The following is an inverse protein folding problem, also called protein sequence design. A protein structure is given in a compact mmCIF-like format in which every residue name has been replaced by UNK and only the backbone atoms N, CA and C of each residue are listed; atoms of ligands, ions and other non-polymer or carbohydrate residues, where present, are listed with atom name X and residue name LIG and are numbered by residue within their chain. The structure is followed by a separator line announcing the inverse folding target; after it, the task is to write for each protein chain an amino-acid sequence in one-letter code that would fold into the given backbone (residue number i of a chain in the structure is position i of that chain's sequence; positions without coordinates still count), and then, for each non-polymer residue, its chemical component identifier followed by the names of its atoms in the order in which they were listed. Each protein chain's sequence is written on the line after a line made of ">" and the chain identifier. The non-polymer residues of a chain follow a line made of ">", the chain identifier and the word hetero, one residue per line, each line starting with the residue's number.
data_IF_329026617727
#
_entry.id   IF_329026617727
#
_cell.length_a   1.000
_cell.length_b   1.000
_cell.length_c   1.000
_cell.angle_alpha   90.00
_cell.angle_beta   90.00
_cell.angle_gamma   90.00
#
_symmetry.space_group_name_H-M   'P 1'
#
loop_
_entity.id
_entity.type
_entity.pdbx_description
1 polymer ?
#
# COMPACT_ATOMS: atom_id res chain seq x y z
N UNK A 1 19.03 10.21 -32.64
CA UNK A 1 17.94 10.00 -32.38
C UNK A 1 17.43 8.70 -32.23
N UNK A 2 17.99 8.35 -30.54
CA UNK A 2 17.91 7.18 -29.72
C UNK A 2 17.01 7.00 -29.08
N UNK A 3 15.36 6.19 -29.59
CA UNK A 3 14.02 5.98 -28.89
C UNK A 3 14.33 5.60 -27.28
N UNK A 4 13.66 6.21 -26.35
CA UNK A 4 13.94 5.59 -25.00
C UNK A 4 12.73 4.75 -24.95
N UNK A 5 13.11 3.68 -24.96
CA UNK A 5 11.85 2.08 -24.57
C UNK A 5 11.73 2.70 -22.83
N UNK A 6 10.20 2.68 -22.58
CA UNK A 6 10.27 3.27 -21.42
C UNK A 6 9.40 1.59 -20.79
N UNK A 7 10.08 1.03 -19.94
CA UNK A 7 9.66 -0.14 -19.63
C UNK A 7 9.06 0.10 -17.57
N UNK A 8 7.80 0.61 -17.96
CA UNK A 8 6.88 0.39 -16.74
C UNK A 8 7.04 -0.55 -16.05
N UNK A 9 7.44 -0.72 -14.85
CA UNK A 9 7.51 -1.66 -14.08
C UNK A 9 6.36 -1.31 -13.10
N UNK A 10 5.33 -1.88 -12.94
CA UNK A 10 4.03 -2.46 -12.07
C UNK A 10 4.76 -3.31 -11.48
N UNK A 11 5.13 -3.29 -10.04
CA UNK A 11 5.11 -4.46 -8.96
C UNK A 11 3.25 -4.88 -8.90
N UNK A 12 3.22 -5.70 -9.74
CA UNK A 12 2.00 -6.81 -9.13
C UNK A 12 2.22 -7.68 -9.84
N UNK A 13 2.70 -8.67 -8.60
CA UNK A 13 2.96 -9.78 -9.05
C UNK A 13 1.54 -10.84 -8.92
N UNK A 14 0.92 -10.71 -10.76
CA UNK A 14 0.20 -11.96 -11.29
C UNK A 14 -0.47 -11.05 -12.16
N UNK A 15 0.75 -11.56 -13.51
CA UNK A 15 -0.11 -11.26 -14.96
C UNK A 15 -0.01 -13.31 -15.59
N UNK A 16 -1.55 -13.76 -15.83
CA UNK A 16 -1.18 -14.44 -16.87
C UNK A 16 -2.32 -13.56 -17.94
N UNK A 17 -1.48 -13.64 -19.05
CA UNK A 17 -2.09 -12.35 -20.07
C UNK A 17 -3.43 -13.32 -20.69
N UNK A 18 -3.99 -12.59 -21.62
CA UNK A 18 -4.47 -12.83 -23.07
C UNK A 18 -5.26 -11.98 -23.20
N UNK A 19 -4.63 -11.23 -24.50
CA UNK A 19 -5.60 -9.91 -24.90
C UNK A 19 -7.04 -10.40 -25.73
N UNK A 20 -7.59 -9.37 -26.34
CA UNK A 20 -8.26 -8.87 -27.36
C UNK A 20 -8.48 -7.67 -27.50
N UNK A 21 -7.97 -6.49 -28.23
CA UNK A 21 -8.37 -5.44 -28.57
C UNK A 21 -9.17 -5.19 -29.65
N UNK A 22 -10.35 -4.17 -29.20
CA UNK A 22 -11.24 -3.34 -30.03
C UNK A 22 -11.32 -2.07 -29.99
N UNK A 23 -10.18 -1.10 -31.09
CA UNK A 23 -11.04 0.70 -30.86
C UNK A 23 -12.25 0.80 -31.08
N UNK A 24 -12.90 2.08 -31.04
CA UNK A 24 -13.29 3.26 -31.41
C UNK A 24 -13.30 4.65 -30.93
N UNK A 25 -12.64 5.51 -31.30
CA UNK A 25 -12.97 7.12 -31.31
C UNK A 25 -13.91 7.47 -31.16
N UNK A 26 -14.09 8.91 -30.13
CA UNK A 26 -14.76 9.99 -30.58
C UNK A 26 -15.07 10.77 -29.61
N UNK A 27 -14.62 11.95 -29.88
CA UNK A 27 -15.16 13.91 -29.40
C UNK A 27 -15.41 14.30 -28.20
N UNK A 28 -14.27 14.78 -27.32
CA UNK A 28 -14.93 15.83 -26.72
C UNK A 28 -15.95 16.48 -26.70
N UNK A 29 -16.86 16.53 -25.96
CA UNK A 29 -18.11 17.58 -25.65
C UNK A 29 -18.19 18.31 -23.86
N UNK A 30 -17.25 19.42 -23.59
CA UNK A 30 -17.97 19.69 -22.14
C UNK A 30 -19.04 20.32 -22.00
N UNK A 31 -19.69 19.99 -21.50
CA UNK A 31 -20.94 20.54 -20.46
C UNK A 31 -20.29 19.96 -19.09
N UNK A 32 -20.43 21.66 -18.73
CA UNK A 32 -20.40 22.15 -16.97
C UNK A 32 -21.29 21.47 -16.17
N UNK A 33 -21.91 20.11 -15.47
CA UNK A 33 -22.52 19.91 -14.58
C UNK A 33 -22.41 20.26 -13.42
N UNK A 34 -23.75 21.56 -12.87
CA UNK A 34 -23.12 21.57 -11.00
C UNK A 34 -24.19 20.58 -10.67
N UNK A 35 -23.01 19.74 -9.83
CA UNK A 35 -23.02 18.33 -8.91
C UNK A 35 -24.16 19.17 -7.92
N UNK A 36 -25.06 18.40 -8.03
CA UNK A 36 -26.33 18.71 -6.76
C UNK A 36 -26.12 17.81 -6.00
N UNK A 37 -25.32 17.65 -4.70
CA UNK A 37 -24.99 16.67 -3.58
C UNK A 37 -26.38 15.79 -3.22
N UNK A 38 -26.48 14.83 -3.76
CA UNK A 38 -27.51 13.39 -2.82
C UNK A 38 -26.70 12.82 -2.22
N UNK A 39 -26.87 13.24 -0.66
CA UNK A 39 -26.58 12.13 0.21
C UNK A 39 -27.34 10.77 -0.24
N UNK A 40 -26.22 9.71 -0.72
CA UNK A 40 -27.42 8.40 -0.75
C UNK A 40 -26.98 7.47 0.51
N UNK A 41 -27.80 7.19 0.64
CA UNK A 41 -27.98 6.16 2.20
C UNK A 41 -27.07 5.24 1.66
N UNK A 42 -26.32 4.63 2.13
CA UNK A 42 -25.62 3.40 2.03
C UNK A 42 -26.29 1.87 2.03
N UNK A 43 -26.43 1.46 0.63
CA UNK A 43 -26.59 0.25 0.35
C UNK A 43 -26.29 -0.83 1.43
N UNK A 44 -26.74 -1.20 2.24
CA UNK A 44 -26.42 -2.57 2.61
C UNK A 44 -26.33 -3.43 1.70
N UNK A 45 -25.36 -3.51 1.18
CA UNK A 45 -25.02 -4.68 0.08
C UNK A 45 -24.90 -6.32 1.08
N UNK A 46 -26.43 -6.91 0.82
CA UNK A 46 -26.41 -7.92 1.98
C UNK A 46 -25.36 -9.19 0.92
N UNK A 47 -24.19 -9.49 1.97
CA UNK A 47 -23.19 -10.66 1.54
C UNK A 47 -24.16 -12.01 1.78
N UNK A 48 -23.93 -12.74 0.46
CA UNK A 48 -24.74 -13.99 0.64
C UNK A 48 -23.81 -14.87 1.37
N UNK A 49 -22.05 -15.38 1.05
CA UNK A 49 -21.32 -15.98 1.83
C UNK A 49 -21.87 -16.54 3.56
N UNK A 50 -21.59 -17.29 3.21
CA UNK A 50 -21.92 -18.90 5.12
C UNK A 50 -21.10 -17.71 5.33
N UNK A 51 -21.24 -17.34 6.92
CA UNK A 51 -20.28 -16.57 7.99
C UNK A 51 -20.35 -17.75 9.43
N UNK A 52 -18.92 -18.40 9.23
CA UNK A 52 -18.94 -19.11 10.76
C UNK A 52 -17.98 -18.48 11.43
N UNK A 53 -18.82 -18.26 13.22
CA UNK A 53 -17.88 -17.88 13.72
C UNK A 53 -17.73 -16.10 13.61
N UNK A 54 -18.39 -15.32 12.74
CA UNK A 54 -17.70 -14.07 12.49
C UNK A 54 -16.80 -14.45 11.33
N UNK A 55 -16.52 -15.85 10.31
CA UNK A 55 -15.72 -15.64 9.35
C UNK A 55 -16.37 -16.02 7.97
N UNK A 56 -15.89 -15.90 6.90
CA UNK A 56 -16.13 -16.55 5.67
C UNK A 56 -15.26 -16.94 5.17
N UNK A 57 -15.17 -17.95 4.09
CA UNK A 57 -14.69 -18.45 3.29
C UNK A 57 -14.49 -17.70 2.08
N UNK A 58 -13.25 -16.96 1.61
CA UNK A 58 -12.65 -16.25 0.52
C UNK A 58 -12.83 -17.09 -0.67
N UNK A 59 -11.74 -17.89 -0.20
CA UNK A 59 -11.60 -19.08 -1.17
C UNK A 59 -10.26 -19.95 -0.66
N UNK A 60 -9.15 -20.16 -1.55
CA UNK A 60 -8.44 -21.50 -1.33
C UNK A 60 -7.02 -20.45 -2.17
N UNK A 61 -6.24 -21.01 -0.99
CA UNK A 61 -4.48 -20.76 -1.65
C UNK A 61 -3.81 -21.85 -1.69
N UNK A 62 -3.06 -21.88 -2.13
CA UNK A 62 -1.41 -23.14 -2.24
C UNK A 62 -0.59 -22.89 -1.22
N UNK A 63 -0.33 -23.68 -0.47
CA UNK A 63 0.59 -23.54 0.65
C UNK A 63 2.12 -24.15 0.09
N UNK A 64 2.87 -24.50 1.14
CA UNK A 64 4.14 -24.45 0.69
C UNK A 64 4.52 -26.41 0.39
N UNK A 65 3.50 -26.92 1.00
CA UNK A 65 3.32 -28.59 0.36
C UNK A 65 2.64 -28.62 -0.62
N UNK A 66 2.15 -27.80 -1.37
CA UNK A 66 1.47 -27.41 -2.64
C UNK A 66 -0.16 -28.07 -2.66
N UNK A 67 -0.31 -27.89 -1.06
CA UNK A 67 -2.39 -28.52 -1.19
C UNK A 67 -2.59 -26.96 -1.40
N UNK A 68 -4.30 -27.53 -1.55
CA UNK A 68 -5.16 -26.22 -1.51
C UNK A 68 -5.63 -26.53 0.26
N UNK A 69 -5.29 -25.00 0.63
CA UNK A 69 -5.76 -24.74 2.10
C UNK A 69 -6.74 -23.66 1.73
N UNK A 70 -7.96 -23.72 2.56
CA UNK A 70 -9.09 -22.67 2.90
C UNK A 70 -8.21 -22.05 3.20
N UNK A 71 -8.82 -20.17 2.80
CA UNK A 71 -8.30 -18.81 3.24
C UNK A 71 -9.41 -18.30 3.75
N UNK A 72 -9.81 -17.74 4.85
CA UNK A 72 -11.18 -17.32 5.91
C UNK A 72 -10.63 -15.68 6.09
N UNK A 73 -11.51 -14.92 5.72
CA UNK A 73 -11.53 -13.71 5.91
C UNK A 73 -12.55 -13.42 7.50
N UNK A 74 -12.38 -12.23 8.28
CA UNK A 74 -13.15 -12.19 9.37
C UNK A 74 -13.81 -11.18 8.60
N UNK A 75 -15.41 -11.35 9.17
CA UNK A 75 -16.35 -10.94 8.54
C UNK A 75 -16.47 -8.86 9.26
N UNK A 76 -16.22 -8.12 7.97
CA UNK A 76 -16.14 -6.75 8.47
C UNK A 76 -17.31 -5.91 7.69
N UNK A 77 -17.71 -4.32 8.50
CA UNK A 77 -18.91 -3.76 7.82
C UNK A 77 -17.90 -2.99 6.72
N UNK A 78 -17.97 -2.68 5.41
CA UNK A 78 -17.49 -2.33 4.36
C UNK A 78 -17.05 -0.91 5.26
N UNK A 79 -16.11 -0.02 5.44
CA UNK A 79 -16.11 1.36 5.20
C UNK A 79 -15.17 2.11 3.87
N UNK A 80 -15.58 3.32 3.50
CA UNK A 80 -15.92 4.03 2.53
C UNK A 80 -13.93 4.58 2.40
N UNK A 81 -13.37 3.67 1.49
CA UNK A 81 -11.83 4.49 1.40
C UNK A 81 -10.89 3.33 2.02
N UNK A 82 -11.83 2.44 2.40
CA UNK A 82 -10.50 1.30 2.77
C UNK A 82 -10.64 0.06 2.15
N UNK A 83 -9.39 0.06 2.12
CA UNK A 83 -8.83 -1.52 1.69
C UNK A 83 -8.93 -2.46 1.85
N UNK A 84 -9.77 -4.10 1.93
CA UNK A 84 -10.11 -4.88 2.11
C UNK A 84 -9.55 -6.21 1.71
N UNK A 85 -8.69 -7.20 2.23
CA UNK A 85 -8.12 -8.16 1.20
C UNK A 85 -9.24 -8.82 0.96
N UNK A 86 -8.82 -9.41 -0.13
CA UNK A 86 -9.55 -10.58 -1.20
C UNK A 86 -8.56 -11.03 -2.19
N UNK A 87 -9.20 -12.75 -2.28
CA UNK A 87 -8.22 -12.96 -3.07
C UNK A 87 -8.68 -13.23 -4.01
N UNK A 88 -9.70 -12.43 -5.06
CA UNK A 88 -9.64 -12.04 -6.12
C UNK A 88 -9.29 -11.04 -6.52
N UNK A 89 -8.47 -11.16 -7.92
CA UNK A 89 -7.21 -10.31 -8.43
C UNK A 89 -8.24 -8.95 -9.30
N UNK A 90 -9.67 -9.44 -9.78
CA UNK A 90 -10.63 -8.93 -10.66
C UNK A 90 -10.68 -7.26 -9.42
N UNK A 91 -11.13 -8.35 -8.37
CA UNK A 91 -11.62 -7.43 -6.95
C UNK A 91 -10.89 -5.97 -6.83
N UNK A 92 -9.65 -6.58 -6.78
CA UNK A 92 -8.76 -5.89 -5.97
C UNK A 92 -7.98 -4.88 -7.05
N UNK A 93 -8.20 -4.55 -8.59
CA UNK A 93 -8.10 -4.29 -9.58
C UNK A 93 -8.68 -3.12 -9.39
N UNK A 94 -10.21 -3.07 -9.10
CA UNK A 94 -11.49 -1.91 -9.43
C UNK A 94 -11.35 -1.46 -7.79
N UNK A 95 -10.91 -2.19 -6.50
CA UNK A 95 -10.62 -1.37 -5.56
C UNK A 95 -9.91 -0.01 -5.70
N UNK A 96 -9.17 -0.23 -5.86
CA UNK A 96 -7.70 0.34 -6.29
C UNK A 96 -7.81 1.57 -7.20
N UNK A 97 -8.88 1.26 -8.18
CA UNK A 97 -8.89 3.04 -9.12
C UNK A 97 -10.21 3.49 -7.97
N UNK A 98 -11.50 3.18 -7.45
CA UNK A 98 -12.37 3.52 -6.69
C UNK A 98 -11.98 4.49 -5.37
N UNK A 99 -10.46 3.90 -5.01
CA UNK A 99 -9.43 4.19 -4.13
C UNK A 99 -9.02 5.50 -4.34
N UNK A 100 -8.34 5.66 -4.94
CA UNK A 100 -7.85 6.98 -5.77
C UNK A 100 -8.51 8.11 -5.51
N UNK A 101 -9.91 7.72 -6.12
CA UNK A 101 -10.72 9.01 -5.93
C UNK A 101 -11.57 9.52 -4.84
N UNK A 102 -11.62 7.93 -4.28
CA UNK A 102 -12.02 8.30 -2.84
C UNK A 102 -11.59 9.04 -1.93
N UNK A 103 -10.08 8.68 -1.69
CA UNK A 103 -9.46 9.13 -0.54
C UNK A 103 -8.66 10.48 -1.00
N UNK A 104 -8.78 10.78 -1.64
CA UNK A 104 -8.11 11.84 -2.90
C UNK A 104 -8.27 13.34 -2.02
N UNK A 105 -7.29 13.73 -1.19
CA UNK A 105 -7.25 14.96 -0.62
C UNK A 105 -7.85 16.40 -1.40
N UNK A 106 -8.24 17.52 -0.92
CA UNK A 106 -8.74 18.45 -1.88
C UNK A 106 -7.13 19.59 -1.88
N UNK A 107 -7.43 19.81 -3.28
CA UNK A 107 -6.52 20.72 -3.26
C UNK A 107 -5.28 19.79 -3.98
N UNK A 108 -5.18 18.42 -4.70
CA UNK A 108 -4.47 17.83 -4.61
C UNK A 108 -4.68 16.89 -6.47
N UNK A 109 -3.71 16.56 -6.81
CA UNK A 109 -3.63 15.81 -8.03
C UNK A 109 -3.01 14.35 -7.84
N UNK A 110 -3.87 12.80 -8.29
CA UNK A 110 -3.11 12.29 -7.87
C UNK A 110 -1.67 11.93 -8.96
N UNK A 111 -0.84 11.04 -8.06
CA UNK A 111 0.49 10.77 -8.85
C UNK A 111 1.08 9.55 -8.59
N UNK A 112 0.68 9.04 -9.77
CA UNK A 112 0.74 7.57 -9.83
C UNK A 112 2.56 7.01 -10.04
N UNK A 113 2.08 6.14 -9.05
CA UNK A 113 3.73 5.54 -8.80
C UNK A 113 4.05 6.08 -8.09
N UNK A 114 3.37 6.95 -6.83
CA UNK A 114 4.00 7.91 -6.03
C UNK A 114 4.08 7.66 -4.44
N UNK A 115 3.73 6.47 -4.07
CA UNK A 115 3.13 5.75 -2.86
C UNK A 115 2.87 4.31 -3.32
N UNK A 116 3.67 2.77 -2.90
CA UNK A 116 3.59 2.33 -2.57
C UNK A 116 4.07 0.88 -1.52
N UNK A 117 3.06 1.10 -0.20
CA UNK A 117 3.26 -0.14 0.61
C UNK A 117 1.93 -0.62 0.93
N UNK A 118 2.21 -1.95 1.15
CA UNK A 118 1.06 -2.77 1.70
C UNK A 118 1.67 -4.14 2.43
N UNK A 119 0.96 -3.82 3.68
CA UNK A 119 1.25 -4.81 4.67
C UNK A 119 0.00 -5.60 5.39
N UNK A 120 0.38 -6.66 5.56
CA UNK A 120 -0.65 -7.26 6.04
C UNK A 120 -0.50 -8.43 7.00
N UNK A 121 -1.39 -9.05 7.93
CA UNK A 121 -1.14 -10.38 8.67
C UNK A 121 -2.44 -10.93 8.48
N UNK A 122 -2.11 -12.30 8.94
CA UNK A 122 -3.75 -13.27 8.52
C UNK A 122 -3.55 -14.25 9.42
N UNK A 123 -4.24 -14.01 10.77
CA UNK A 123 -4.59 -15.29 10.91
C UNK A 123 -5.47 -16.06 11.03
N UNK A 124 -5.21 -17.00 10.59
CA UNK A 124 -6.25 -18.41 9.91
C UNK A 124 -7.11 -19.04 11.03
N UNK A 125 -8.81 -18.88 11.09
CA UNK A 125 -9.22 -19.67 12.02
C UNK A 125 -9.00 -21.24 11.82
N UNK A 126 -9.14 -22.15 12.56
CA UNK A 126 -9.09 -23.70 12.18
C UNK A 126 -10.77 -23.64 12.76
N UNK A 127 -11.60 -24.43 11.91
CA UNK A 127 -12.48 -24.57 11.80
C UNK A 127 -12.51 -26.44 12.08
N UNK A 128 -13.56 -26.89 12.86
CA UNK A 128 -13.92 -28.18 13.23
C UNK A 128 -15.47 -28.03 13.31
N UNK A 129 -16.15 -28.98 12.11
CA UNK A 129 -17.61 -29.16 12.34
C UNK A 129 -18.45 -28.01 12.27
N UNK A 130 -17.97 -26.81 11.46
CA UNK A 130 -18.99 -25.86 11.10
C UNK A 130 -18.62 -24.55 12.54
N UNK A 131 -17.54 -24.69 13.14
CA UNK A 131 -17.21 -23.74 14.76
C UNK A 131 -15.93 -23.48 14.15
N UNK A 132 -15.17 -21.99 14.93
CA UNK A 132 -13.72 -22.14 14.99
C UNK A 132 -13.68 -22.62 16.13
N UNK A 133 -12.78 -23.37 16.37
CA UNK A 133 -11.93 -23.78 17.49
C UNK A 133 -10.64 -23.50 18.13
N UNK A 134 -10.19 -22.66 17.05
CA UNK A 134 -8.95 -22.01 17.81
C UNK A 134 -8.62 -21.18 16.38
N UNK A 135 -7.74 -20.52 16.76
CA UNK A 135 -6.78 -19.30 15.81
C UNK A 135 -5.81 -19.14 16.16
N UNK A 136 -4.71 -19.82 15.76
CA UNK A 136 -3.36 -19.62 15.62
C UNK A 136 -2.85 -18.35 15.59
N UNK A 137 -1.50 -17.93 16.53
CA UNK A 137 -0.71 -16.69 16.07
C UNK A 137 0.18 -17.03 14.91
N UNK A 138 0.26 -15.76 14.67
CA UNK A 138 1.35 -15.47 13.05
C UNK A 138 2.60 -15.14 13.80
N UNK A 139 3.52 -16.12 13.66
CA UNK A 139 4.91 -15.21 14.05
C UNK A 139 4.98 -14.57 13.24
N UNK A 140 5.36 -12.98 13.14
CA UNK A 140 5.74 -11.82 13.24
C UNK A 140 6.79 -11.59 12.58
N UNK A 141 7.49 -11.93 11.47
CA UNK A 141 9.21 -11.33 11.37
C UNK A 141 9.15 -10.17 10.70
N UNK A 142 10.43 -9.15 10.69
CA UNK A 142 10.56 -7.82 10.46
C UNK A 142 10.03 -7.72 8.81
N UNK A 143 9.93 -8.13 8.12
CA UNK A 143 9.94 -7.94 6.53
C UNK A 143 7.90 -8.06 6.68
N UNK A 144 7.32 -8.46 7.37
CA UNK A 144 5.47 -8.25 7.35
C UNK A 144 5.41 -6.76 8.35
N UNK A 145 6.60 -6.04 9.02
CA UNK A 145 6.22 -4.79 9.88
C UNK A 145 6.75 -3.51 9.19
N UNK A 146 7.35 -3.84 8.10
CA UNK A 146 7.89 -2.72 7.24
C UNK A 146 8.48 -2.63 6.25
N UNK A 147 8.72 -1.55 5.13
CA UNK A 147 8.39 -1.32 3.41
C UNK A 147 8.64 0.00 3.56
N UNK A 148 9.44 0.53 1.94
CA UNK A 148 9.62 1.89 1.36
C UNK A 148 8.25 2.42 1.44
N UNK A 149 7.88 3.28 1.51
CA UNK A 149 7.09 4.18 1.31
C UNK A 149 6.95 4.22 0.04
N UNK A 150 7.85 4.80 -0.53
CA UNK A 150 7.76 4.78 -2.59
C UNK A 150 8.35 3.63 -2.65
N UNK A 151 7.95 3.42 -4.22
CA UNK A 151 8.82 2.67 -4.93
C UNK A 151 9.79 3.07 -5.62
N UNK A 152 10.98 2.06 -5.75
CA UNK A 152 11.78 2.70 -6.64
C UNK A 152 11.94 2.12 -8.30
N UNK A 153 11.80 2.77 -9.00
CA UNK A 153 12.12 2.48 -10.72
C UNK A 153 13.14 2.52 -10.95
N UNK A 154 13.64 1.31 -11.45
CA UNK A 154 15.07 0.76 -12.34
C UNK A 154 14.64 1.13 -13.79
N UNK A 155 15.81 2.05 -14.84
CA UNK A 155 15.98 2.02 -15.81
C UNK A 155 16.92 1.63 -16.74
N UNK A 156 16.91 0.63 -17.62
CA UNK A 156 18.01 0.35 -18.16
C UNK A 156 17.96 0.62 -19.55
N UNK A 157 19.19 0.74 -20.40
CA UNK A 157 19.11 0.44 -21.70
C UNK A 157 19.14 -0.11 -22.44
N UNK A 158 19.85 -1.34 -21.61
CA UNK A 158 19.51 -2.98 -21.61
C UNK A 158 18.02 -3.73 -22.01
N UNK A 159 17.78 -4.29 -23.73
CA UNK A 159 16.36 -4.68 -23.25
C UNK A 159 16.81 -6.29 -23.16
N UNK A 160 16.64 -6.61 -21.87
CA UNK A 160 16.64 -8.57 -21.17
C UNK A 160 15.66 -9.11 -21.33
N UNK A 161 15.42 -10.44 -21.27
CA UNK A 161 14.01 -10.85 -21.17
C UNK A 161 14.26 -11.38 -19.99
N UNK A 162 13.09 -12.04 -19.26
CA UNK A 162 12.97 -11.51 -17.73
C UNK A 162 13.82 -13.05 -17.47
N UNK A 163 15.18 -12.84 -17.18
CA UNK A 163 15.88 -14.38 -16.83
C UNK A 163 16.00 -13.66 -14.77
N UNK A 164 15.85 -14.24 -14.22
CA UNK A 164 15.99 -13.94 -12.73
C UNK A 164 17.61 -13.86 -12.10
N UNK A 165 18.08 -14.66 -12.96
CA UNK A 165 19.82 -14.18 -12.36
C UNK A 165 20.39 -13.34 -12.82
N UNK A 166 19.79 -12.81 -14.29
CA UNK A 166 20.37 -12.02 -15.20
C UNK A 166 19.98 -9.99 -14.65
N UNK A 167 18.58 -10.50 -13.92
CA UNK A 167 17.79 -9.55 -13.51
C UNK A 167 18.36 -9.22 -12.15
N UNK A 168 18.84 -9.95 -11.26
CA UNK A 168 19.57 -9.44 -10.15
C UNK A 168 20.85 -8.95 -10.40
N UNK A 169 21.68 -8.97 -11.24
CA UNK A 169 23.18 -9.13 -11.77
C UNK A 169 23.60 -7.66 -12.07
N UNK A 170 22.17 -6.48 -13.01
CA UNK A 170 22.48 -6.01 -13.83
C UNK A 170 22.33 -4.40 -13.48
N UNK A 171 22.98 -3.39 -13.60
CA UNK A 171 23.06 -2.33 -13.63
C UNK A 171 21.84 -1.31 -13.93
N UNK A 172 21.07 -0.89 -13.09
CA UNK A 172 19.64 0.40 -13.74
C UNK A 172 20.38 1.63 -12.83
N UNK A 173 20.45 2.30 -13.18
CA UNK A 173 19.39 3.95 -12.40
C UNK A 173 18.26 3.85 -11.97
N UNK A 174 18.26 3.73 -10.54
CA UNK A 174 16.86 4.07 -9.83
C UNK A 174 16.57 5.54 -9.64
N UNK A 175 15.31 5.19 -9.98
CA UNK A 175 14.62 6.95 -8.92
C UNK A 175 13.42 6.90 -8.29
N UNK A 176 13.15 7.37 -7.36
CA UNK A 176 12.05 7.55 -6.57
C UNK A 176 11.13 8.47 -6.62
N UNK A 177 10.11 7.60 -6.60
CA UNK A 177 8.57 8.97 -7.25
C UNK A 177 7.98 8.88 -5.96
N UNK A 178 8.41 10.62 -4.98
CA UNK A 178 7.59 10.71 -4.48
C UNK A 178 6.22 11.77 -4.42
N UNK A 179 5.51 11.82 -3.08
CA UNK A 179 4.78 12.71 -3.33
C UNK A 179 4.28 13.29 -2.23
N UNK A 180 3.61 14.55 -2.25
CA UNK A 180 3.46 15.56 -1.55
C UNK A 180 2.39 15.38 -0.15
N UNK A 181 1.40 14.31 -0.66
CA UNK A 181 0.51 13.60 0.71
C UNK A 181 0.10 12.25 0.00
N UNK A 182 0.69 11.13 1.23
CA UNK A 182 0.27 10.16 1.19
C UNK A 182 -1.29 9.90 1.98
N UNK A 183 -2.04 9.10 1.30
CA UNK A 183 -3.23 8.51 1.62
C UNK A 183 -2.90 7.06 1.66
N UNK A 184 -3.17 6.53 2.79
CA UNK A 184 -3.53 4.80 3.01
C UNK A 184 -4.67 4.36 3.97
N UNK A 185 -5.00 3.09 3.62
CA UNK A 185 -6.08 2.72 4.43
C UNK A 185 -5.66 1.48 5.04
N UNK A 186 -6.43 1.29 6.43
CA UNK A 186 -5.73 0.33 7.56
C UNK A 186 -7.23 -0.34 7.88
N UNK A 187 -7.05 -1.99 7.52
CA UNK A 187 -8.74 -2.55 7.94
C UNK A 187 -8.19 -3.37 9.12
N UNK A 188 -8.76 -3.34 10.38
CA UNK A 188 -8.10 -3.74 11.82
C UNK A 188 -9.40 -5.33 12.08
N UNK A 189 -10.51 -4.84 11.21
CA UNK A 189 -11.59 -5.88 11.22
C UNK A 189 -11.81 -6.12 12.74
N UNK A 190 -12.11 -5.14 13.37
CA UNK A 190 -12.41 -4.79 14.59
C UNK A 190 -13.74 -5.26 15.22
N UNK A 191 -14.61 -5.70 13.94
CA UNK A 191 -15.90 -6.15 14.76
C UNK A 191 -15.87 -7.37 14.81
N UNK A 192 -14.78 -8.31 14.46
CA UNK A 192 -14.57 -9.93 14.63
C UNK A 192 -13.67 -10.28 15.83
N UNK A 193 -12.70 -9.23 15.18
CA UNK A 193 -11.30 -9.39 16.67
C UNK A 193 -11.12 -8.33 17.32
N UNK A 194 -10.81 -8.56 18.51
CA UNK A 194 -10.13 -7.34 19.66
C UNK A 194 -8.78 -7.13 19.06
N UNK A 195 -8.77 -5.74 18.61
CA UNK A 195 -7.46 -4.96 17.78
C UNK A 195 -6.11 -4.33 19.28
N UNK A 196 -6.85 -4.84 20.72
CA UNK A 196 -5.69 -4.04 21.24
C UNK A 196 -5.64 -2.80 21.97
N UNK A 197 -4.59 -2.73 21.59
CA UNK A 197 -4.16 -1.04 21.94
C UNK A 197 -4.03 -0.28 20.41
N UNK A 198 -4.10 -1.46 19.32
CA UNK A 198 -4.31 -0.97 17.34
C UNK A 198 -2.43 -1.24 16.83
N UNK A 199 -2.42 -0.50 16.38
CA UNK A 199 -1.55 -0.89 15.28
C UNK A 199 -0.48 0.82 15.87
N UNK A 200 0.53 0.68 15.62
CA UNK A 200 1.89 2.35 15.57
C UNK A 200 2.16 2.37 14.46
N UNK A 201 1.69 3.15 13.65
CA UNK A 201 3.00 3.42 11.89
C UNK A 201 3.95 4.59 12.54
N UNK A 202 4.89 4.20 12.52
CA UNK A 202 6.00 5.17 12.69
C UNK A 202 7.11 5.00 11.07
N UNK A 203 7.24 6.38 10.57
CA UNK A 203 7.95 6.84 9.39
C UNK A 203 9.38 7.38 9.86
N UNK A 204 10.46 6.98 9.12
CA UNK A 204 11.34 7.40 9.13
C UNK A 204 12.22 7.73 7.81
N UNK A 205 12.99 9.15 8.07
CA UNK A 205 13.18 9.61 7.03
C UNK A 205 14.72 9.03 6.37
N UNK A 206 14.35 8.50 4.98
CA UNK A 206 16.26 7.64 4.70
C UNK A 206 16.88 8.83 4.28
N UNK A 207 18.57 9.20 4.73
CA UNK A 207 19.11 10.57 4.03
C UNK A 207 19.86 9.88 3.39
N UNK A 208 19.52 10.99 2.35
CA UNK A 208 20.52 11.03 0.61
C UNK A 208 21.83 10.53 1.16
N UNK A 209 22.46 11.41 1.82
CA UNK A 209 23.74 11.32 1.89
C UNK A 209 24.34 9.63 2.56
N UNK A 210 23.22 8.53 3.06
CA UNK A 210 23.35 7.87 3.51
C UNK A 210 23.11 6.68 2.60
N UNK A 211 21.90 7.37 1.50
CA UNK A 211 21.93 6.30 0.36
C UNK A 211 22.67 6.45 -0.66
N UNK A 212 23.11 7.90 -0.82
CA UNK A 212 24.55 7.73 -2.11
C UNK A 212 25.68 6.82 -1.57
N UNK A 213 25.89 7.19 0.10
CA UNK A 213 27.28 6.58 0.57
C UNK A 213 27.12 4.88 0.15
N UNK A 214 26.15 4.52 0.07
CA UNK A 214 25.20 2.99 0.23
C UNK A 214 25.48 2.21 -1.29
N UNK A 215 24.80 2.96 -2.49
CA UNK A 215 24.62 3.11 -3.30
C UNK A 215 24.88 3.56 -4.23
N UNK A 216 25.86 4.61 -4.62
CA UNK A 216 26.74 5.54 -5.45
C UNK A 216 25.44 6.74 -5.79
N UNK A 217 26.93 7.67 -5.65
CA UNK A 217 25.81 9.41 -6.31
C UNK A 217 24.40 9.06 -7.24
N UNK A 218 25.02 8.22 -8.34
CA UNK A 218 23.94 8.65 -9.52
C UNK A 218 22.57 7.65 -9.16
N UNK A 219 22.91 6.69 -8.30
CA UNK A 219 21.89 5.76 -7.85
C UNK A 219 21.63 4.68 -9.06
N UNK A 220 22.80 4.03 -9.75
CA UNK A 220 23.37 3.34 -10.35
C UNK A 220 23.87 1.86 -9.47
N UNK A 221 22.49 0.91 -9.63
CA UNK A 221 23.30 0.19 -8.58
C UNK A 221 22.44 -1.68 -9.54
N UNK A 222 22.78 -2.59 -8.37
CA UNK A 222 22.05 -3.84 -8.60
C UNK A 222 20.81 -4.30 -8.00
N UNK A 223 19.99 -4.81 -8.12
CA UNK A 223 19.22 -5.67 -7.71
C UNK A 223 19.87 -6.09 -6.28
N UNK A 224 21.03 -6.76 -6.11
CA UNK A 224 21.84 -7.49 -4.98
C UNK A 224 22.33 -6.09 -4.07
N UNK A 225 22.79 -5.07 -4.98
CA UNK A 225 22.95 -4.19 -4.50
C UNK A 225 21.64 -2.94 -2.92
N UNK A 226 20.41 -3.51 -3.69
CA UNK A 226 19.28 -3.11 -3.20
C UNK A 226 18.76 -3.70 -1.76
N UNK A 227 19.10 -5.33 -2.08
CA UNK A 227 19.12 -5.93 -1.00
C UNK A 227 19.62 -5.88 0.32
N UNK A 228 21.07 -5.74 -0.16
CA UNK A 228 21.76 -5.66 0.92
C UNK A 228 21.75 -3.97 1.42
N UNK A 229 21.26 -3.13 0.85
CA UNK A 229 21.07 -1.69 1.00
C UNK A 229 20.11 -1.64 2.00
N UNK A 230 18.71 -2.79 2.00
CA UNK A 230 17.27 -2.85 2.54
C UNK A 230 18.04 -3.55 4.01
N UNK A 231 18.91 -3.99 3.60
CA UNK A 231 18.93 -4.83 5.16
C UNK A 231 19.62 -3.91 5.79
N UNK A 232 20.69 -3.30 5.67
CA UNK A 232 21.13 -2.08 5.81
C UNK A 232 20.02 -1.19 6.66
N UNK A 233 19.24 -0.72 6.02
CA UNK A 233 17.83 0.10 6.73
C UNK A 233 17.39 -0.18 7.49
N UNK A 234 16.55 -1.66 7.42
CA UNK A 234 16.25 -2.95 8.21
C UNK A 234 16.81 -2.81 9.59
N UNK A 235 18.12 -2.73 9.80
CA UNK A 235 19.03 -2.95 11.03
C UNK A 235 18.78 -1.54 11.51
N UNK A 236 19.22 -0.07 10.83
CA UNK A 236 20.03 1.15 11.16
C UNK A 236 18.76 2.13 10.83
N UNK A 237 17.59 1.75 11.02
CA UNK A 237 16.44 2.54 10.48
C UNK A 237 16.19 3.19 12.06
N UNK A 238 16.57 2.91 13.33
CA UNK A 238 16.14 3.91 14.30
C UNK A 238 17.28 5.09 14.26
N UNK A 239 17.87 5.45 14.30
CA UNK A 239 19.26 5.63 13.81
C UNK A 239 18.86 7.01 13.10
N UNK A 240 18.17 7.00 11.78
CA UNK A 240 17.18 7.67 10.99
C UNK A 240 16.58 9.07 12.28
N UNK A 241 15.82 9.80 10.82
CA UNK A 241 14.89 10.66 11.62
C UNK A 241 13.57 10.21 11.48
N UNK A 242 12.78 10.28 12.72
CA UNK A 242 11.25 10.02 12.73
C UNK A 242 10.50 10.84 12.18
N UNK A 243 10.04 10.98 11.16
CA UNK A 243 9.68 12.20 10.39
C UNK A 243 7.83 12.56 10.92
N UNK A 244 7.18 11.26 10.93
CA UNK A 244 5.88 10.76 11.93
C UNK A 244 5.47 9.67 12.26
N UNK A 245 4.76 9.32 13.19
CA UNK A 245 3.89 8.58 14.00
C UNK A 245 2.23 8.86 14.54
N UNK A 246 2.27 7.62 14.42
CA UNK A 246 0.14 7.84 14.87
C UNK A 246 -0.12 6.30 15.24
N UNK A 247 -0.93 6.00 16.06
CA UNK A 247 -1.49 4.95 16.60
C UNK A 247 -2.92 5.07 16.37
N UNK A 248 -3.39 3.74 15.45
CA UNK A 248 -4.61 3.46 14.47
C UNK A 248 -4.99 2.90 15.65
N UNK A 249 -6.52 3.22 15.92
CA UNK A 249 -7.16 2.20 16.72
C UNK A 249 -8.49 1.70 16.18
N UNK A 250 -8.90 2.44 15.05
CA UNK A 250 -10.20 1.82 13.68
C UNK A 250 -9.72 1.51 12.85
N UNK A 251 -10.65 0.95 12.24
CA UNK A 251 -10.74 0.61 10.51
C UNK A 251 -10.94 2.38 9.64
N UNK A 252 -10.05 2.47 8.78
CA UNK A 252 -10.54 3.46 8.67
C UNK A 252 -8.93 4.19 7.13
N UNK A 253 -8.78 5.56 7.01
CA UNK A 253 -8.10 5.91 5.77
C UNK A 253 -7.59 7.22 6.71
N UNK A 254 -5.79 7.09 6.74
CA UNK A 254 -5.08 7.99 7.22
C UNK A 254 -4.30 8.69 6.21
N UNK A 255 -4.02 9.55 6.52
CA UNK A 255 -2.80 10.42 5.98
C UNK A 255 -1.46 10.58 6.37
N UNK A 256 -0.57 11.03 6.00
CA UNK A 256 1.00 11.60 5.95
C UNK A 256 1.28 12.71 5.27
N UNK A 257 1.22 13.91 5.73
CA UNK A 257 1.83 15.14 4.71
C UNK A 257 3.18 15.11 4.82
N UNK A 258 4.24 15.26 3.60
CA UNK A 258 5.04 15.05 3.22
C UNK A 258 5.58 16.67 2.56
N UNK A 259 5.00 17.69 2.70
CA UNK A 259 5.12 18.85 2.00
C UNK A 259 5.56 19.64 2.43
N UNK A 260 6.40 19.55 3.43
CA UNK A 260 7.22 20.53 4.17
C UNK A 260 8.19 20.80 3.12
N UNK A 261 8.55 22.40 3.07
CA UNK A 261 9.96 22.53 2.28
C UNK A 261 10.95 21.81 2.34
N UNK A 262 11.61 21.38 3.24
CA UNK A 262 13.12 20.68 3.43
C UNK A 262 12.99 19.28 3.14
N UNK A 263 11.94 18.50 3.35
CA UNK A 263 11.94 17.15 3.41
C UNK A 263 12.40 16.63 2.43
N UNK A 264 11.78 17.30 0.99
CA UNK A 264 12.20 16.40 -0.43
C UNK A 264 13.15 16.34 -0.63
N UNK A 265 14.13 17.54 -0.24
CA UNK A 265 16.00 17.50 -0.42
C UNK A 265 16.97 16.29 0.34
N UNK A 266 16.25 16.73 1.90
CA UNK A 266 17.15 15.58 2.63
C UNK A 266 16.90 14.28 3.24
N UNK A 267 15.24 13.51 2.04
CA UNK A 267 15.02 11.94 2.17
C UNK A 267 15.48 11.66 0.80
N UNK A 268 16.38 10.48 0.84
CA UNK A 268 15.90 9.64 -0.53
C UNK A 268 15.00 8.69 -0.81
N UNK A 269 14.17 8.11 0.25
CA UNK A 269 12.75 7.54 0.49
C UNK A 269 12.23 7.91 2.03
N UNK A 270 11.46 7.11 2.21
CA UNK A 270 10.99 7.02 3.67
C UNK A 270 10.89 5.58 4.19
N UNK A 271 11.18 4.91 5.40
CA UNK A 271 10.69 3.59 5.42
C UNK A 271 9.57 4.01 6.19
N UNK A 272 8.62 3.00 6.35
CA UNK A 272 7.40 2.18 7.28
C UNK A 272 7.83 1.43 8.23
N UNK A 273 6.94 1.63 9.44
CA UNK A 273 7.65 0.89 10.56
C UNK A 273 5.76 0.34 11.26
N UNK A 274 5.61 -1.01 11.31
CA UNK A 274 4.54 -1.18 12.11
C UNK A 274 4.88 -1.38 13.62
N UNK A 275 4.71 -1.15 14.44
CA UNK A 275 4.91 -1.42 15.97
C UNK A 275 3.89 -2.29 16.40
N UNK A 276 3.49 -3.08 17.34
CA UNK A 276 2.77 -3.62 18.04
C UNK A 276 2.64 -4.08 19.40
N UNK A 277 1.77 -3.21 20.00
CA UNK A 277 1.88 -3.41 21.49
C UNK A 277 1.96 -5.11 22.08
N UNK A 278 1.63 -6.01 21.36
CA UNK A 278 1.40 -7.21 21.67
C UNK A 278 1.78 -7.96 21.03
N UNK A 279 1.93 -9.29 21.32
CA UNK A 279 2.01 -11.04 20.50
C UNK A 279 0.49 -11.40 20.14
N UNK A 280 -0.64 -10.55 19.76
CA UNK A 280 -2.16 -10.99 20.31
C UNK A 280 -2.34 -11.84 18.60
N UNK A 281 -3.57 -12.15 18.45
CA UNK A 281 -3.81 -13.26 17.07
C UNK A 281 -4.31 -11.66 16.44
N UNK A 282 -3.76 -12.20 14.96
CA UNK A 282 -3.73 -10.53 14.56
C UNK A 282 -4.57 -10.72 12.61
N UNK A 283 -5.33 -9.87 12.39
CA UNK A 283 -5.54 -10.18 10.86
C UNK A 283 -5.79 -8.66 10.50
N UNK A 284 -5.06 -7.91 10.03
CA UNK A 284 -5.43 -6.41 9.35
C UNK A 284 -4.41 -6.30 7.71
N UNK A 285 -5.35 -5.80 7.55
CA UNK A 285 -4.38 -4.98 5.90
C UNK A 285 -4.31 -2.95 6.44
N UNK A 286 -3.21 -2.94 6.08
CA UNK A 286 -2.24 -2.06 5.85
C UNK A 286 -1.84 -1.18 4.33
N UNK A 287 -2.75 -0.44 3.49
CA UNK A 287 -2.34 -0.72 2.41
C UNK A 287 -2.31 1.39 1.82
N UNK A 288 -1.16 1.54 1.41
CA UNK A 288 -0.56 2.73 0.71
C UNK A 288 -0.25 2.98 -0.47
N UNK A 289 -1.37 3.27 -1.70
CA UNK A 289 -1.13 3.01 -3.10
C UNK A 289 -1.37 4.58 -3.56
N UNK A 290 -1.63 5.34 -2.98
CA UNK A 290 -2.28 7.08 -2.99
C UNK A 290 -1.84 8.22 -2.53
N UNK A 291 -0.79 8.28 -3.93
CA UNK A 291 0.29 8.89 -3.43
C UNK A 291 -0.11 10.89 -4.38
N UNK A 292 -0.20 11.82 -3.95
CA UNK A 292 -1.15 12.79 -4.28
C UNK A 292 0.09 14.07 -4.12
N UNK A 293 -0.05 15.39 -4.92
CA UNK A 293 0.84 16.54 -5.19
C UNK A 293 -0.50 17.87 -4.80
N UNK A 294 -0.18 18.57 -4.56
CA UNK A 294 -0.71 19.89 -3.79
C UNK A 294 -0.49 20.57 -5.12
N UNK A 295 -1.67 21.26 -5.79
CA UNK A 295 -2.22 21.83 -6.63
C UNK A 295 -3.02 23.05 -6.46
N UNK A 296 -3.53 23.00 -5.49
CA UNK A 296 -4.17 24.31 -4.61
C UNK A 296 -4.07 24.25 -2.83
N UNK A 297 -2.88 24.88 -2.46
CA UNK A 297 -2.25 25.28 -1.76
C UNK A 297 -3.40 25.44 -0.59
N UNK A 298 -4.69 26.69 -0.69
CA UNK A 298 -5.24 26.56 0.12
C UNK A 298 -6.71 26.21 0.31
N UNK A 299 -7.16 25.33 -0.98
CA UNK A 299 -7.96 24.16 -0.81
C UNK A 299 -7.39 23.09 0.34
N UNK A 300 -6.21 22.64 0.03
CA UNK A 300 -5.57 21.69 0.83
C UNK A 300 -5.01 22.12 2.16
N UNK A 301 -5.06 23.15 2.53
CA UNK A 301 -5.05 23.32 4.20
C UNK A 301 -5.87 23.53 4.61
N UNK A 302 -7.11 24.11 4.15
CA UNK A 302 -8.56 24.15 4.44
C UNK A 302 -8.98 22.55 4.80
N UNK A 303 -9.16 21.33 3.96
CA UNK A 303 -9.12 20.35 4.01
C UNK A 303 -8.21 19.48 4.92
N UNK A 304 -7.00 19.59 4.82
CA UNK A 304 -6.21 19.23 5.93
C UNK A 304 -6.55 19.49 7.60
N UNK A 305 -7.13 21.17 7.91
CA UNK A 305 -7.44 21.09 9.04
C UNK A 305 -8.88 20.39 9.49
N UNK A 306 -9.78 20.24 9.06
CA UNK A 306 -10.80 19.18 8.52
C UNK A 306 -10.42 17.86 8.72
N UNK A 307 -9.70 17.28 8.52
CA UNK A 307 -9.42 16.17 9.00
C UNK A 307 -7.64 15.52 9.40
N UNK A 308 -7.78 16.52 10.13
CA UNK A 308 -6.53 16.96 11.00
C UNK A 308 -6.05 15.60 12.09
N UNK A 309 -7.29 14.96 12.39
CA UNK A 309 -7.80 13.43 13.08
C UNK A 309 -6.89 11.98 12.33
N UNK A 310 -7.07 12.54 11.20
CA UNK A 310 -6.79 11.13 10.27
C UNK A 310 -5.49 11.27 9.90
N UNK A 311 -4.78 12.56 10.45
CA UNK A 311 -2.75 12.22 9.74
C UNK A 311 -1.84 11.52 10.98
N UNK A 312 -1.01 11.26 10.24
CA UNK A 312 0.15 10.64 11.94
C UNK A 312 0.70 12.06 11.82
N UNK A 313 1.35 12.40 12.91
CA UNK A 313 1.83 13.69 13.96
C UNK A 313 3.47 13.10 14.29
#
# INVERSE_FOLDING_TARGET
>A
MKYKVVVILLISLVFISSCTYKNNSNSISTEKIQEEYSITEEEETVDDREIIDGWYLDGYIINDKNENVAFYVPYYVKKKGVEYYTIDSEENAKQEQELVADNKPSGTEFKKGAAQFYRNIHSQPIIENGKVVDIPKVDIVWQDKAEYLFSNIGYSNESTGFDYSTYMTIKRQYSVIKSDVVAFSVALYEETMPIGEGIEISIYGIPYEYAKQQLGENFIYTMEDEENFSENIHYNYTEFDKVCSGRIKDTGVYYIDLSDEDTDEMYWNYYVVLGFDDNTIKYYDVSGSYGYNITNQSEYEAWKEQNKDKFLN
#
